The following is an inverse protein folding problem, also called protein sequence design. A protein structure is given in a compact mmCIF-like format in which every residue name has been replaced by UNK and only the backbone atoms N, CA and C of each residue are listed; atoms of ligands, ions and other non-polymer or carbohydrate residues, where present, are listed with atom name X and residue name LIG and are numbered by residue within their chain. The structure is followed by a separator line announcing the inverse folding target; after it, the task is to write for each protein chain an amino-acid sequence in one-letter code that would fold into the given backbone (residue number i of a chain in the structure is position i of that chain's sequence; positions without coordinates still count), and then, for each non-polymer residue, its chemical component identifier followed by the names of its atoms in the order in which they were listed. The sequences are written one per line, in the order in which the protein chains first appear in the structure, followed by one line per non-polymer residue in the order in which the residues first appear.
data_IF_404979120223
#
_entry.id   IF_404979120223
#
_cell.length_a   1.000
_cell.length_b   1.000
_cell.length_c   1.000
_cell.angle_alpha   90.00
_cell.angle_beta   90.00
_cell.angle_gamma   90.00
#
_symmetry.space_group_name_H-M   'P 1'
#
loop_
_entity.id
_entity.type
_entity.pdbx_description
1 polymer ?
#
# COMPACT_ATOMS: atom_id res chain seq x y z
N UNK A 1 0.18 33.66 -21.61
CA UNK A 1 -0.90 33.29 -21.98
C UNK A 1 -1.07 32.52 -22.32
N UNK A 2 -0.79 30.72 -22.09
CA UNK A 2 -0.32 29.90 -22.58
C UNK A 2 -1.92 28.81 -21.19
N UNK A 3 -2.38 28.36 -21.48
CA UNK A 3 -3.64 27.63 -21.76
C UNK A 3 -3.43 26.32 -20.79
N UNK A 4 -3.57 25.95 -19.86
CA UNK A 4 -3.28 24.70 -19.24
C UNK A 4 -4.35 23.52 -19.84
N UNK A 5 -4.25 22.67 -20.64
CA UNK A 5 -4.79 21.66 -20.77
C UNK A 5 -5.15 20.53 -19.49
N UNK A 6 -6.21 20.52 -19.66
CA UNK A 6 -6.67 19.75 -18.13
C UNK A 6 -7.30 18.26 -18.79
N UNK A 7 -6.29 17.33 -18.98
CA UNK A 7 -6.39 15.94 -19.64
C UNK A 7 -7.48 15.38 -18.93
N UNK A 8 -8.94 15.47 -19.76
CA UNK A 8 -10.07 14.53 -19.05
C UNK A 8 -10.02 13.18 -20.00
N UNK A 9 -9.67 12.30 -19.35
CA UNK A 9 -9.58 10.41 -19.92
C UNK A 9 -11.19 10.69 -20.29
N UNK A 10 -11.60 9.70 -21.03
CA UNK A 10 -12.87 9.81 -21.50
C UNK A 10 -13.32 7.84 -21.28
N UNK A 11 -13.88 7.93 -20.20
CA UNK A 11 -14.69 6.10 -19.48
C UNK A 11 -15.01 5.72 -20.67
N UNK A 12 -15.03 5.75 -21.71
CA UNK A 12 -15.64 5.21 -23.08
C UNK A 12 -14.65 4.27 -23.72
N UNK A 13 -13.41 4.65 -24.00
CA UNK A 13 -12.03 4.27 -24.29
C UNK A 13 -11.59 3.20 -23.55
N UNK A 14 -11.58 2.97 -22.26
CA UNK A 14 -11.51 1.87 -21.17
C UNK A 14 -11.85 0.53 -21.77
N UNK A 15 -12.58 0.29 -22.71
CA UNK A 15 -13.77 -0.90 -22.71
C UNK A 15 -12.93 -1.51 -24.25
N UNK A 16 -12.13 -0.82 -25.25
CA UNK A 16 -11.96 -1.51 -26.20
C UNK A 16 -10.54 -2.13 -26.44
N UNK A 17 -9.27 -2.04 -25.28
CA UNK A 17 -7.70 -2.37 -25.39
C UNK A 17 -7.36 -3.18 -24.53
N UNK A 18 -8.56 -3.77 -23.62
CA UNK A 18 -7.84 -5.23 -23.20
C UNK A 18 -7.23 -6.51 -23.82
N UNK A 19 -6.88 -6.17 -24.74
CA UNK A 19 -6.55 -7.58 -25.80
C UNK A 19 -4.87 -8.02 -25.67
N UNK A 20 -4.19 -7.17 -25.54
CA UNK A 20 -2.21 -7.08 -25.19
C UNK A 20 -1.68 -7.67 -24.18
N UNK A 21 -1.67 -7.46 -22.74
CA UNK A 21 -1.10 -8.06 -21.65
C UNK A 21 -1.12 -9.39 -21.48
N UNK A 22 -1.61 -10.37 -21.84
CA UNK A 22 -2.28 -11.76 -21.73
C UNK A 22 -1.19 -12.65 -21.52
N UNK A 23 0.03 -12.78 -21.77
CA UNK A 23 1.04 -13.96 -22.02
C UNK A 23 1.66 -14.11 -20.57
N UNK A 24 1.31 -13.72 -19.43
CA UNK A 24 2.24 -14.30 -18.35
C UNK A 24 1.24 -14.63 -17.11
N UNK A 25 -0.39 -15.39 -17.09
CA UNK A 25 -0.33 -15.68 -16.16
C UNK A 25 -1.20 -16.88 -17.17
N UNK A 26 -1.00 -18.10 -16.28
CA UNK A 26 -1.35 -19.30 -16.55
C UNK A 26 -2.89 -19.85 -16.83
N UNK A 27 -3.01 -20.72 -17.51
CA UNK A 27 -4.60 -21.14 -17.94
C UNK A 27 -5.42 -21.38 -16.50
N UNK A 28 -6.51 -20.50 -16.11
CA UNK A 28 -7.46 -21.89 -15.38
C UNK A 28 -8.79 -21.22 -16.11
N UNK A 29 -9.53 -22.30 -16.88
CA UNK A 29 -11.13 -22.59 -17.01
C UNK A 29 -11.57 -22.39 -16.49
N UNK A 30 -12.49 -21.26 -16.03
CA UNK A 30 -14.62 -21.72 -15.48
C UNK A 30 -14.93 -21.45 -16.36
N UNK A 31 -15.99 -22.28 -16.30
CA UNK A 31 -17.20 -22.35 -17.00
C UNK A 31 -18.54 -21.62 -16.62
N UNK A 32 -18.98 -20.21 -17.52
CA UNK A 32 -19.60 -19.80 -17.12
C UNK A 32 -21.35 -20.59 -17.42
N UNK A 33 -21.94 -20.79 -16.48
CA UNK A 33 -23.72 -21.24 -16.45
C UNK A 33 -24.43 -19.87 -16.31
N UNK A 34 -25.02 -19.49 -17.44
CA UNK A 34 -25.88 -18.34 -17.21
C UNK A 34 -27.07 -18.61 -16.76
N UNK A 35 -27.73 -18.05 -15.59
CA UNK A 35 -29.30 -17.86 -15.16
C UNK A 35 -29.46 -16.43 -15.48
N UNK A 36 -30.75 -16.36 -15.99
CA UNK A 36 -31.49 -15.28 -15.90
C UNK A 36 -32.72 -15.22 -14.61
N UNK A 37 -32.38 -14.25 -14.35
CA UNK A 37 -33.40 -13.77 -12.85
C UNK A 37 -32.77 -13.20 -11.65
N UNK A 38 -32.95 -11.98 -11.99
CA UNK A 38 -32.17 -11.22 -10.60
C UNK A 38 -33.22 -11.05 -8.96
N UNK A 39 -32.54 -11.55 -8.22
CA UNK A 39 -33.38 -11.04 -6.73
C UNK A 39 -31.86 -9.90 -6.66
N UNK A 40 -32.21 -9.15 -6.32
CA UNK A 40 -31.00 -8.05 -5.53
C UNK A 40 -30.27 -8.89 -4.62
N UNK A 41 -29.08 -8.92 -5.18
CA UNK A 41 -28.12 -9.19 -4.35
C UNK A 41 -28.00 -8.54 -3.24
N UNK A 42 -28.54 -8.94 -1.57
CA UNK A 42 -28.10 -8.75 -0.78
C UNK A 42 -26.68 -9.16 -0.94
N UNK A 43 -25.51 -8.28 -0.69
CA UNK A 43 -24.10 -8.73 -0.48
C UNK A 43 -24.47 -9.66 0.83
N UNK A 44 -24.38 -10.80 1.07
CA UNK A 44 -23.86 -11.26 2.54
C UNK A 44 -22.47 -10.77 2.78
N UNK A 45 -21.86 -10.07 3.59
CA UNK A 45 -20.73 -9.54 3.92
C UNK A 45 -20.39 -10.93 4.33
N UNK A 46 -19.40 -11.71 3.25
CA UNK A 46 -18.75 -12.62 3.98
C UNK A 46 -17.99 -11.93 5.24
N UNK A 47 -17.52 -12.11 6.38
CA UNK A 47 -16.65 -11.68 7.44
C UNK A 47 -15.43 -11.36 6.52
N UNK A 48 -15.41 -10.15 6.34
CA UNK A 48 -13.59 -10.04 6.03
C UNK A 48 -12.94 -10.61 7.33
N UNK A 49 -12.72 -12.18 7.04
CA UNK A 49 -11.55 -12.13 7.54
C UNK A 49 -10.02 -12.23 7.24
N UNK A 50 -8.97 -11.40 8.18
CA UNK A 50 -7.93 -10.63 8.06
C UNK A 50 -7.33 -12.32 8.65
N UNK A 51 -7.04 -13.27 7.73
CA UNK A 51 -5.82 -14.46 8.21
C UNK A 51 -4.75 -14.02 7.94
N UNK A 52 -4.15 -12.58 7.45
CA UNK A 52 -2.93 -12.03 7.50
C UNK A 52 -1.87 -12.17 8.76
N UNK A 53 -0.96 -13.24 8.71
CA UNK A 53 0.31 -13.48 10.13
C UNK A 53 0.13 -12.20 10.86
N UNK A 54 0.36 -10.86 10.42
CA UNK A 54 1.05 -9.64 10.85
C UNK A 54 -0.61 -8.28 11.23
N UNK A 55 -1.79 -8.83 10.61
CA UNK A 55 -3.13 -8.06 10.48
C UNK A 55 -3.35 -7.73 12.30
N UNK A 56 -3.09 -8.55 13.62
CA UNK A 56 -2.92 -8.56 14.91
C UNK A 56 -2.26 -7.35 15.05
N UNK A 57 -1.09 -7.02 14.63
CA UNK A 57 -0.54 -5.95 15.00
C UNK A 57 -0.67 -4.70 14.41
N UNK A 58 -1.72 -4.78 13.81
CA UNK A 58 -2.21 -3.39 12.69
C UNK A 58 -3.61 -2.63 13.65
N UNK A 59 -2.92 -2.39 14.68
CA UNK A 59 -4.33 -1.90 16.20
C UNK A 59 -4.61 -0.40 15.55
N UNK A 60 -4.23 0.21 14.06
CA UNK A 60 -4.40 1.51 13.81
C UNK A 60 -5.82 1.27 13.24
N UNK A 61 -6.10 0.20 12.55
CA UNK A 61 -7.15 -0.39 12.16
C UNK A 61 -8.36 -1.36 12.73
N UNK A 62 -8.32 -1.87 14.02
CA UNK A 62 -8.15 -2.11 14.60
C UNK A 62 -7.85 -2.43 16.00
N UNK A 63 -8.60 -1.60 17.16
CA UNK A 63 -7.86 -1.53 18.44
C UNK A 63 -9.12 -1.90 19.73
N UNK A 64 -9.01 -2.58 20.10
CA UNK A 64 -10.06 -3.48 21.55
C UNK A 64 -9.16 -2.94 22.25
N UNK A 65 -8.42 -2.43 22.33
CA UNK A 65 -8.16 -1.80 23.90
C UNK A 65 -6.81 -2.77 24.58
N UNK A 66 -6.49 -3.98 23.84
CA UNK A 66 -5.31 -5.11 24.57
C UNK A 66 -3.83 -4.23 24.04
N UNK A 67 -3.69 -3.62 23.00
CA UNK A 67 -2.40 -2.75 22.88
C UNK A 67 -1.41 -1.80 23.52
N UNK A 68 0.00 -2.56 23.85
CA UNK A 68 0.39 -1.94 25.22
C UNK A 68 1.70 -0.88 24.63
N UNK A 69 1.76 0.24 24.30
CA UNK A 69 2.52 0.91 23.50
C UNK A 69 3.66 1.06 24.74
N UNK A 70 4.65 0.79 24.50
CA UNK A 70 6.21 1.31 25.60
C UNK A 70 7.25 2.83 24.88
N UNK A 71 6.95 3.81 25.30
CA UNK A 71 7.72 4.91 25.38
C UNK A 71 9.35 4.78 26.13
N UNK A 72 10.21 4.70 25.71
CA UNK A 72 11.09 4.55 26.13
C UNK A 72 12.42 5.56 25.86
N UNK A 73 12.12 6.57 27.01
CA UNK A 73 13.61 7.54 26.96
C UNK A 73 14.85 6.78 27.30
N UNK A 74 15.84 7.59 26.89
CA UNK A 74 17.23 7.35 26.94
C UNK A 74 17.76 8.91 27.55
N UNK A 75 18.35 8.60 28.69
CA UNK A 75 19.24 9.83 28.91
C UNK A 75 20.26 9.41 29.33
N UNK A 76 21.42 10.07 28.96
CA UNK A 76 22.87 10.09 28.93
C UNK A 76 23.06 10.97 30.57
N UNK A 77 24.09 10.11 31.57
CA UNK A 77 24.00 10.11 32.89
C UNK A 77 26.09 10.45 32.79
N UNK A 78 26.15 11.57 33.15
CA UNK A 78 27.74 12.26 33.10
C UNK A 78 28.00 12.28 34.39
N UNK A 79 29.36 12.68 34.73
CA UNK A 79 30.12 12.25 36.09
C UNK A 79 30.18 13.89 36.54
N UNK A 80 29.47 14.80 35.50
CA UNK A 80 29.01 16.03 36.41
C UNK A 80 27.59 16.33 37.57
N UNK A 81 28.10 16.56 38.57
CA UNK A 81 26.79 16.61 39.62
C UNK A 81 25.57 17.34 38.75
N UNK A 82 25.95 17.83 37.76
CA UNK A 82 24.43 18.51 37.32
C UNK A 82 23.73 18.34 36.02
N UNK A 83 24.80 16.91 36.04
CA UNK A 83 24.16 16.61 34.41
C UNK A 83 24.16 17.01 33.29
N UNK A 84 25.35 18.34 33.00
CA UNK A 84 25.64 18.56 31.82
C UNK A 84 26.83 18.21 31.65
N UNK A 85 27.05 17.76 29.88
CA UNK A 85 27.68 17.79 29.16
C UNK A 85 28.64 18.61 28.56
N UNK A 86 29.76 18.46 30.11
CA UNK A 86 30.86 19.50 29.67
C UNK A 86 32.31 19.18 29.27
N UNK A 87 33.27 19.75 28.98
CA UNK A 87 34.50 19.48 28.41
C UNK A 87 35.59 18.00 29.20
N UNK A 88 35.00 17.88 30.42
CA UNK A 88 35.16 17.37 31.59
C UNK A 88 34.60 16.06 32.10
N UNK A 89 33.38 15.96 31.73
CA UNK A 89 32.29 15.45 32.03
C UNK A 89 32.59 13.79 31.17
N UNK A 90 33.01 12.57 32.41
CA UNK A 90 32.72 11.21 31.54
C UNK A 90 31.27 11.10 31.37
N UNK A 91 30.91 10.04 30.59
CA UNK A 91 30.02 9.25 30.17
C UNK A 91 29.68 8.31 31.39
N UNK A 92 29.00 8.24 32.23
CA UNK A 92 28.92 7.08 33.12
C UNK A 92 28.06 6.23 32.84
N UNK A 93 27.35 6.38 31.79
CA UNK A 93 25.90 4.94 31.27
C UNK A 93 24.74 6.13 30.68
N UNK A 94 23.89 5.20 30.67
CA UNK A 94 22.25 5.64 30.32
C UNK A 94 21.90 4.65 31.19
N UNK A 95 20.47 6.34 31.81
CA UNK A 95 19.05 6.08 32.20
C UNK A 95 18.34 6.09 31.38
N UNK A 96 17.70 4.72 31.61
CA UNK A 96 16.50 4.03 30.97
C UNK A 96 14.96 4.42 31.46
N UNK A 97 14.25 5.00 30.93
CA UNK A 97 13.15 5.56 31.59
C UNK A 97 11.96 4.72 30.61
N UNK A 98 11.08 3.64 30.91
CA UNK A 98 10.19 2.61 30.57
C UNK A 98 9.11 3.33 30.46
N UNK A 99 7.90 3.77 30.14
CA UNK A 99 6.32 4.36 30.28
C UNK A 99 5.88 3.50 29.52
N UNK A 100 4.84 2.93 30.08
CA UNK A 100 3.71 1.55 29.71
C UNK A 100 2.66 2.71 29.09
N UNK A 101 2.06 2.42 28.08
CA UNK A 101 0.53 3.30 27.96
C UNK A 101 0.24 2.16 27.91
N UNK A 102 -1.59 1.61 27.66
CA UNK A 102 -2.75 0.96 27.83
C UNK A 102 -3.19 1.80 26.07
N UNK A 103 -3.64 1.04 25.05
CA UNK A 103 -4.29 1.26 24.42
C UNK A 103 -5.72 1.40 24.91
N UNK A 104 -6.33 2.82 24.26
CA UNK A 104 -7.92 2.81 24.38
C UNK A 104 -8.71 2.38 23.75
N UNK A 105 -9.82 1.09 23.75
CA UNK A 105 -10.80 0.54 22.96
C UNK A 105 -11.36 1.64 22.25
N UNK A 106 -11.38 1.45 20.67
CA UNK A 106 -12.13 1.92 19.76
C UNK A 106 -11.72 3.31 19.32
N UNK A 107 -10.48 3.93 19.59
CA UNK A 107 -9.47 5.13 19.03
C UNK A 107 -8.18 4.05 18.29
N UNK A 108 -9.17 3.96 17.38
CA UNK A 108 -8.73 3.54 15.55
C UNK A 108 -9.54 4.61 14.51
N UNK A 109 -9.08 3.92 13.13
CA UNK A 109 -9.60 4.53 11.69
C UNK A 109 -11.04 4.18 11.60
N UNK A 110 -11.54 3.24 12.45
CA UNK A 110 -12.98 2.39 12.14
C UNK A 110 -13.19 2.21 11.05
N UNK A 111 -11.95 1.29 10.50
CA UNK A 111 -11.87 0.01 9.28
C UNK A 111 -12.96 -0.66 8.91
N UNK A 112 -13.28 -1.03 10.33
CA UNK A 112 -14.21 -2.34 10.62
C UNK A 112 -15.61 -1.80 10.14
N UNK A 113 -16.08 -0.52 10.40
CA UNK A 113 -17.21 0.14 10.21
C UNK A 113 -17.22 0.15 8.55
N UNK A 114 -16.19 0.82 8.15
CA UNK A 114 -16.01 1.17 6.87
C UNK A 114 -16.22 -0.24 5.66
N UNK A 115 -15.59 -0.76 6.13
CA UNK A 115 -16.06 -2.39 5.46
C UNK A 115 -17.02 -2.77 5.67
N UNK A 116 -18.29 -2.94 6.82
CA UNK A 116 -19.15 -3.35 7.46
C UNK A 116 -20.08 -2.57 5.99
N UNK A 117 -19.86 -1.29 6.08
CA UNK A 117 -20.31 -0.13 4.87
C UNK A 117 -20.31 -0.02 3.60
N UNK A 118 -19.32 -0.78 3.20
CA UNK A 118 -18.64 -0.16 2.02
C UNK A 118 -18.35 -1.09 1.35
N UNK A 119 -18.12 -2.63 1.92
CA UNK A 119 -16.84 -3.57 1.31
C UNK A 119 -15.93 -3.35 0.88
N UNK A 120 -15.47 -3.40 -0.67
CA UNK A 120 -14.42 -3.34 -0.48
C UNK A 120 -14.80 -2.24 -2.09
N UNK A 121 -15.70 -0.93 -1.75
CA UNK A 121 -16.07 -0.16 -2.66
C UNK A 121 -16.98 -0.82 -4.13
N UNK A 122 -17.12 0.24 -4.82
CA UNK A 122 -18.11 -0.35 -6.27
C UNK A 122 -17.07 0.25 -7.55
N UNK A 123 -16.05 0.98 -7.66
CA UNK A 123 -15.21 1.61 -8.30
C UNK A 123 -14.15 1.44 -8.12
N UNK A 124 -13.42 0.88 -9.22
CA UNK A 124 -12.10 0.68 -9.55
C UNK A 124 -11.09 2.11 -9.16
N UNK A 125 -10.03 2.65 -8.64
CA UNK A 125 -9.25 3.59 -8.05
C UNK A 125 -7.67 3.37 -8.36
N UNK A 126 -6.99 4.11 -8.92
CA UNK A 126 -5.62 3.94 -9.19
C UNK A 126 -5.27 5.16 -8.11
N UNK A 127 -4.70 4.98 -6.64
CA UNK A 127 -3.89 5.68 -6.06
C UNK A 127 -2.18 5.58 -6.38
N UNK A 128 -2.27 7.25 -7.10
CA UNK A 128 -0.84 7.46 -7.25
C UNK A 128 -0.14 7.58 -6.02
N UNK A 129 1.09 7.36 -5.63
CA UNK A 129 2.35 7.58 -4.38
C UNK A 129 2.69 8.10 -5.11
N UNK A 130 3.33 8.60 -4.35
CA UNK A 130 4.95 9.59 -4.89
C UNK A 130 5.79 9.44 -3.31
N UNK A 131 6.78 8.66 -3.83
CA UNK A 131 7.40 8.22 -2.65
C UNK A 131 8.52 8.43 -2.76
N UNK A 132 9.57 7.15 -2.10
CA UNK A 132 11.27 6.42 -2.34
C UNK A 132 10.98 5.06 -3.39
N UNK A 133 9.31 4.99 -3.57
CA UNK A 133 9.93 3.76 -4.47
C UNK A 133 9.08 2.61 -3.92
N UNK A 134 8.44 1.65 -4.62
CA UNK A 134 7.56 0.52 -4.30
C UNK A 134 8.13 -0.91 -4.80
N UNK A 135 8.65 -2.22 -4.15
CA UNK A 135 8.86 -3.16 -4.67
C UNK A 135 7.71 -3.84 -5.31
N UNK A 136 7.91 -3.90 -6.07
CA UNK A 136 6.42 -4.90 -7.19
C UNK A 136 6.61 -5.92 -7.34
N UNK A 137 7.65 -6.93 -6.73
CA UNK A 137 7.91 -8.12 -6.83
C UNK A 137 7.15 -8.32 -5.56
N UNK A 138 7.21 -7.81 -4.45
CA UNK A 138 6.53 -8.34 -3.05
C UNK A 138 5.59 -8.89 -2.93
N UNK A 139 5.71 -9.92 -2.12
CA UNK A 139 4.45 -10.86 -2.34
C UNK A 139 2.94 -10.92 -1.94
N UNK A 140 2.79 -9.68 -1.34
CA UNK A 140 1.29 -8.89 -0.60
C UNK A 140 1.33 -7.91 -1.57
N UNK A 141 2.00 -7.30 -2.10
CA UNK A 141 1.56 -6.39 -2.90
C UNK A 141 1.50 -6.24 -4.72
N UNK A 142 2.16 -7.47 -5.33
CA UNK A 142 2.18 -7.94 -6.65
C UNK A 142 0.87 -7.80 -7.47
N UNK A 143 0.02 -8.16 -7.02
CA UNK A 143 -1.26 -8.26 -7.35
C UNK A 143 -2.61 -6.75 -6.99
N UNK A 144 -2.21 -5.93 -6.61
CA UNK A 144 -2.34 -4.96 -6.02
C UNK A 144 -2.26 -3.73 -6.28
N UNK A 145 -0.70 -3.51 -7.22
CA UNK A 145 -0.53 -3.06 -7.76
C UNK A 145 -0.85 -2.39 -8.95
N UNK A 146 -0.75 -0.99 -9.67
CA UNK A 146 -1.75 -0.79 -10.74
C UNK A 146 -0.53 -0.65 -11.95
N UNK A 147 -0.99 -1.69 -12.66
CA UNK A 147 -0.27 -1.61 -14.18
C UNK A 147 -0.57 -1.32 -15.07
N UNK A 148 0.52 -0.74 -16.18
CA UNK A 148 0.33 -0.21 -17.37
C UNK A 148 0.15 -0.93 -18.41
N UNK A 149 -1.28 -1.73 -19.10
CA UNK A 149 -1.43 -2.55 -19.66
C UNK A 149 -1.30 -2.30 -21.17
N UNK A 150 -0.92 -1.06 -21.33
CA UNK A 150 -0.44 -0.56 -22.61
C UNK A 150 0.92 -0.43 -23.26
N UNK A 151 1.86 -0.84 -22.33
CA UNK A 151 3.01 -1.06 -22.08
C UNK A 151 3.27 -2.74 -22.33
N UNK A 152 4.45 -3.36 -23.56
CA UNK A 152 5.13 -4.71 -23.19
C UNK A 152 6.36 -4.55 -22.09
N UNK A 153 6.47 -4.79 -21.39
CA UNK A 153 7.29 -5.13 -20.19
C UNK A 153 9.02 -5.45 -21.14
N UNK A 154 9.82 -4.46 -20.51
CA UNK A 154 11.40 -4.54 -20.72
C UNK A 154 11.53 -5.41 -22.07
N UNK A 155 10.92 -4.61 -23.17
CA UNK A 155 11.24 -4.33 -24.74
C UNK A 155 12.03 -2.50 -25.46
N UNK A 156 12.16 -2.25 -24.20
CA UNK A 156 12.72 -0.63 -24.43
C UNK A 156 12.21 0.20 -25.27
N UNK A 157 10.64 0.13 -25.62
CA UNK A 157 10.12 0.80 -26.14
C UNK A 157 8.42 1.43 -25.63
N UNK A 158 8.65 2.79 -25.97
CA UNK A 158 7.31 3.57 -25.07
C UNK A 158 5.98 3.04 -26.15
N UNK A 159 5.25 2.18 -25.54
CA UNK A 159 4.58 1.40 -26.62
C UNK A 159 3.04 1.88 -26.91
N UNK A 160 2.66 2.76 -25.73
CA UNK A 160 1.75 3.82 -25.83
C UNK A 160 1.44 4.86 -25.84
N UNK A 161 3.12 5.83 -25.92
CA UNK A 161 3.31 6.72 -26.38
C UNK A 161 3.09 8.35 -25.32
N UNK A 162 3.14 7.52 -24.02
CA UNK A 162 3.10 8.68 -22.83
C UNK A 162 4.41 9.45 -22.60
N UNK A 163 5.61 8.85 -23.21
CA UNK A 163 6.88 9.39 -22.64
C UNK A 163 7.12 8.69 -21.91
N UNK A 164 7.22 7.66 -21.67
CA UNK A 164 7.23 6.74 -20.60
C UNK A 164 7.80 5.68 -20.56
N UNK A 165 9.33 5.17 -21.26
CA UNK A 165 9.47 3.63 -21.46
C UNK A 165 8.95 2.76 -20.70
N UNK A 166 8.81 1.61 -20.87
CA UNK A 166 8.26 0.43 -19.94
C UNK A 166 8.19 0.87 -18.75
N UNK A 167 7.25 1.73 -18.61
CA UNK A 167 6.46 2.36 -17.07
C UNK A 167 5.44 1.65 -16.48
N UNK A 168 5.73 0.52 -16.47
CA UNK A 168 4.69 -0.71 -16.60
C UNK A 168 3.92 -0.60 -14.73
N UNK A 169 4.76 -0.26 -14.01
CA UNK A 169 3.73 0.30 -12.45
C UNK A 169 4.00 1.78 -12.19
N UNK A 170 4.78 2.12 -13.06
CA UNK A 170 5.03 4.01 -12.80
C UNK A 170 6.33 3.79 -13.10
N UNK A 171 6.89 5.25 -12.55
CA UNK A 171 7.50 5.98 -13.05
C UNK A 171 8.90 6.53 -12.25
N UNK A 172 10.14 6.16 -11.74
CA UNK A 172 11.34 6.93 -11.41
C UNK A 172 11.54 7.99 -12.08
N UNK A 173 11.36 9.19 -11.20
CA UNK A 173 11.15 10.74 -11.95
C UNK A 173 12.40 11.21 -11.39
N UNK A 174 13.07 10.77 -10.35
CA UNK A 174 14.48 11.13 -9.63
C UNK A 174 15.57 10.65 -10.58
N UNK A 175 15.50 9.66 -10.91
CA UNK A 175 16.35 9.12 -12.14
C UNK A 175 15.79 8.84 -13.44
N UNK A 176 14.81 8.91 -13.77
CA UNK A 176 13.69 9.51 -15.47
C UNK A 176 13.93 8.22 -15.78
N UNK A 177 13.34 6.94 -15.15
CA UNK A 177 13.57 5.59 -15.90
C UNK A 177 12.52 4.70 -15.16
N UNK A 178 11.92 3.42 -15.58
CA UNK A 178 11.15 2.67 -15.07
C UNK A 178 11.73 1.67 -13.79
N UNK A 179 12.52 1.77 -12.93
CA UNK A 179 12.85 1.55 -12.02
C UNK A 179 12.28 2.13 -10.97
N UNK A 180 11.43 1.69 -10.55
CA UNK A 180 11.01 2.32 -9.27
C UNK A 180 11.05 1.52 -8.00
N UNK A 181 11.96 0.62 -7.78
CA UNK A 181 12.28 0.05 -6.94
C UNK A 181 14.29 -0.24 -6.99
N UNK A 182 15.35 0.68 -6.20
CA UNK A 182 16.42 0.02 -6.23
C UNK A 182 16.37 -0.58 -4.94
N UNK A 183 16.21 -0.85 -3.81
CA UNK A 183 16.42 -1.55 -2.50
C UNK A 183 15.90 -1.11 -1.69
N UNK A 184 16.75 -1.36 0.17
CA UNK A 184 16.06 -1.23 0.88
C UNK A 184 15.53 0.08 1.64
N UNK A 185 16.55 1.19 0.60
CA UNK A 185 16.14 2.72 0.64
C UNK A 185 14.38 3.17 0.02
N UNK A 186 14.01 2.19 -0.26
CA UNK A 186 12.48 2.41 -1.08
C UNK A 186 11.66 1.43 -0.21
N UNK A 187 12.29 0.89 1.05
CA UNK A 187 11.18 0.44 2.05
C UNK A 187 9.80 1.43 2.62
N UNK A 188 10.27 2.56 2.76
CA UNK A 188 9.08 3.67 3.16
C UNK A 188 7.77 3.56 2.26
N UNK A 189 7.99 3.70 0.77
CA UNK A 189 7.24 3.14 -0.02
C UNK A 189 6.60 2.22 -0.40
N UNK A 190 7.33 1.02 0.41
CA UNK A 190 6.54 -0.11 -0.07
C UNK A 190 6.20 -0.08 1.16
N UNK A 191 6.22 0.22 2.48
CA UNK A 191 5.09 0.00 3.26
C UNK A 191 4.03 0.65 3.77
N UNK A 192 3.98 2.00 2.63
CA UNK A 192 2.85 3.02 2.58
C UNK A 192 2.03 2.12 1.70
N UNK A 193 2.51 1.25 0.15
CA UNK A 193 1.58 0.69 -0.28
C UNK A 193 0.74 -0.47 -0.01
N UNK A 194 1.70 -0.97 0.86
CA UNK A 194 0.96 -2.32 1.48
C UNK A 194 0.09 -1.51 2.63
N UNK A 195 0.42 -0.94 3.55
CA UNK A 195 -1.09 0.11 4.44
C UNK A 195 -2.30 0.59 3.45
N UNK A 196 -2.09 0.89 1.91
CA UNK A 196 -2.92 1.08 1.50
C UNK A 196 -3.59 -0.03 0.78
N UNK A 197 -2.87 -1.04 0.35
CA UNK A 197 -3.28 -2.22 -1.19
C UNK A 197 -2.55 -3.73 -0.93
N UNK A 198 -2.18 -3.97 0.62
CA UNK A 198 -1.80 -5.27 0.72
C UNK A 198 -2.79 -6.25 0.82
N UNK A 199 -2.17 -7.56 0.00
CA UNK A 199 -3.21 -8.58 -0.37
C UNK A 199 -4.50 -8.69 1.26
N UNK A 200 -5.40 -8.34 1.18
CA UNK A 200 -6.69 -8.75 2.70
C UNK A 200 -6.84 -9.95 2.79
N UNK A 201 -6.30 -11.35 3.72
CA UNK A 201 -7.24 -12.35 4.03
C UNK A 201 -6.62 -13.43 2.78
N UNK A 202 -4.94 -12.91 2.45
CA UNK A 202 -4.53 -13.94 1.55
C UNK A 202 -3.60 -14.97 2.39
N UNK A 203 -3.33 -14.81 3.38
CA UNK A 203 -2.04 -15.16 5.00
C UNK A 203 -1.24 -15.38 4.61
N UNK A 204 -0.58 -13.84 4.07
CA UNK A 204 0.36 -13.11 3.79
C UNK A 204 0.39 -11.66 4.33
N UNK A 205 2.01 -11.79 4.88
CA UNK A 205 2.28 -10.23 5.21
C UNK A 205 1.08 -9.69 6.55
N UNK A 206 0.55 -7.95 5.80
CA UNK A 206 -0.24 -7.11 6.77
C UNK A 206 -1.75 -7.31 5.73
N UNK A 207 -2.57 -6.73 6.34
CA UNK A 207 -3.80 -6.32 5.44
C UNK A 207 -3.75 -4.96 4.84
N UNK A 208 -4.44 -4.30 3.84
CA UNK A 208 -4.67 -3.24 3.47
C UNK A 208 -6.20 -2.42 3.86
N UNK A 209 -5.67 -1.05 3.74
CA UNK A 209 -7.31 -0.55 3.83
C UNK A 209 -8.22 -0.92 3.39
N UNK A 210 -8.04 -0.98 2.14
CA UNK A 210 -8.99 -1.55 0.90
C UNK A 210 -8.84 -2.34 0.64
N UNK A 211 -9.45 -3.91 0.97
CA UNK A 211 -10.20 -4.99 0.86
C UNK A 211 -10.01 -5.37 -0.97
N UNK A 212 -9.62 -6.65 -1.39
CA UNK A 212 -9.41 -6.97 -2.89
C UNK A 212 -8.24 -5.96 -3.75
N UNK A 213 -8.99 -5.93 -4.67
CA UNK A 213 -8.13 -5.21 -6.17
C UNK A 213 -9.44 -4.22 -6.58
N UNK A 214 -9.29 -3.90 -6.08
CA UNK A 214 -10.44 -2.32 -6.74
C UNK A 214 -9.77 -0.95 -6.28
N UNK A 215 -8.67 -0.68 -5.35
CA UNK A 215 -7.87 0.16 -5.38
C UNK A 215 -6.41 -0.54 -5.79
N UNK A 216 -5.72 0.60 -6.88
CA UNK A 216 -4.26 -0.20 -7.23
C UNK A 216 -3.62 1.23 -6.92
N UNK A 217 -2.21 0.69 -6.46
CA UNK A 217 -1.50 1.92 -6.46
C UNK A 217 -0.29 2.18 -7.26
N UNK A 218 -0.08 3.34 -8.06
CA UNK A 218 1.18 3.28 -9.10
C UNK A 218 2.23 4.34 -8.12
N UNK A 219 3.39 4.06 -8.69
CA UNK A 219 4.36 3.88 -8.19
C UNK A 219 5.28 5.36 -9.14
N UNK A 220 5.36 6.06 -8.12
CA UNK A 220 5.99 7.57 -8.34
C UNK A 220 6.94 7.85 -7.86
N UNK A 221 8.10 7.05 -7.70
CA UNK A 221 9.20 7.20 -7.40
C UNK A 221 10.11 8.85 -7.72
N UNK A 222 10.05 9.69 -6.48
CA UNK A 222 10.44 11.11 -6.65
C UNK A 222 12.18 11.30 -5.20
#
# INVERSE_FOLDING_TARGET
MEREKRIFMDQNDYGKRKAVCRRAAGFMAAVMLAVAGQPSMAYASEKLQMNDPSASEQWAFFNDGSFTSEEVTKYPVYSDPFGQPSENAELLGTLVEVKKRQAVSGVDINLKQAWETYGNGSHDTIVAMIDTGIDASHEDLKDTLWVNTDEIPENGIDDDGNGYVDDCYGWNFYNNNNQIFTGNEDSHGTHGAGTISAGTGNGIGISGIVPGTRVRVMALKA
#
